data_IF_212786097921
#
_entry.id   IF_212786097921
#
_cell.length_a   1.000
_cell.length_b   1.000
_cell.length_c   1.000
_cell.angle_alpha   90.00
_cell.angle_beta   90.00
_cell.angle_gamma   90.00
#
_symmetry.space_group_name_H-M   'P 1'
#
loop_
_entity.id
_entity.type
_entity.pdbx_description
1 polymer ?
#
# COMPACT_ATOMS: atom_id res chain seq x y z
N UNK A 1 -5.87 14.56 37.96
CA UNK A 1 -5.29 13.12 37.30
C UNK A 1 -6.57 12.32 36.85
N UNK A 2 -6.34 12.44 35.65
CA UNK A 2 -7.46 11.98 35.05
C UNK A 2 -7.93 10.83 34.37
N UNK A 3 -8.66 10.11 34.80
CA UNK A 3 -8.73 9.02 34.52
C UNK A 3 -9.66 8.34 33.29
N UNK A 4 -9.25 9.18 32.24
CA UNK A 4 -9.46 9.46 30.65
C UNK A 4 -8.85 9.16 29.04
N UNK A 5 -7.49 8.97 30.09
CA UNK A 5 -5.96 8.36 28.91
C UNK A 5 -6.10 6.88 28.79
N UNK A 6 -7.28 5.69 29.73
CA UNK A 6 -7.09 4.43 29.94
C UNK A 6 -8.32 3.92 28.99
N UNK A 7 -9.18 4.31 28.28
CA UNK A 7 -9.71 3.62 27.36
C UNK A 7 -9.53 4.21 25.47
N UNK A 8 -8.26 4.30 25.39
CA UNK A 8 -7.76 4.28 23.74
C UNK A 8 -7.39 2.46 23.63
N UNK A 9 -8.50 1.94 23.83
CA UNK A 9 -8.47 0.36 22.93
C UNK A 9 -8.33 0.28 22.38
N UNK A 10 -6.89 -0.26 21.59
CA UNK A 10 -6.02 0.10 20.08
C UNK A 10 -7.36 -0.40 19.46
N UNK A 11 -7.35 1.16 18.88
CA UNK A 11 -8.29 1.09 17.58
C UNK A 11 -8.46 0.00 16.71
N UNK A 12 -9.09 -0.88 16.80
CA UNK A 12 -9.25 -2.31 16.34
C UNK A 12 -8.66 -2.53 15.36
N UNK A 13 -7.58 -3.80 14.98
CA UNK A 13 -6.37 -2.87 14.56
C UNK A 13 -6.94 -2.96 12.98
N UNK A 14 -6.25 -2.18 12.42
CA UNK A 14 -6.91 -1.49 10.77
C UNK A 14 -6.62 -2.48 9.95
N UNK A 15 -7.30 -2.90 9.33
CA UNK A 15 -7.33 -4.43 8.43
C UNK A 15 -6.02 -3.91 7.49
N UNK A 16 -6.47 -2.41 7.10
CA UNK A 16 -5.33 -2.01 6.02
C UNK A 16 -3.98 -1.80 6.38
N UNK A 17 -3.66 -1.74 7.43
CA UNK A 17 -2.51 -1.67 8.35
C UNK A 17 -1.98 -3.17 8.42
N UNK A 18 -2.70 -4.03 8.36
CA UNK A 18 -2.20 -5.37 8.37
C UNK A 18 -1.73 -5.94 7.35
N UNK A 19 -1.65 -5.08 6.19
CA UNK A 19 -1.66 -5.80 4.77
C UNK A 19 -0.06 -5.20 3.93
N UNK A 20 0.04 -4.14 4.90
CA UNK A 20 1.08 -3.34 4.50
C UNK A 20 2.61 -3.97 4.67
N UNK A 21 3.10 -4.56 5.67
CA UNK A 21 4.10 -5.93 5.93
C UNK A 21 3.42 -7.17 4.56
N UNK A 22 3.03 -7.67 4.58
CA UNK A 22 2.78 -8.80 3.35
C UNK A 22 3.30 -8.19 2.50
N UNK A 23 2.44 -7.11 1.71
CA UNK A 23 2.64 -6.17 0.13
C UNK A 23 4.54 -5.76 0.54
N UNK A 24 4.71 -5.51 1.27
CA UNK A 24 6.38 -5.22 1.06
C UNK A 24 6.89 -6.36 1.05
N UNK A 25 6.52 -7.48 1.72
CA UNK A 25 7.42 -9.01 1.22
C UNK A 25 6.95 -9.61 0.03
N UNK A 26 5.72 -9.01 -0.61
CA UNK A 26 5.69 -9.35 -1.96
C UNK A 26 6.35 -8.93 -2.71
N UNK A 27 6.49 -7.43 -2.55
CA UNK A 27 7.61 -7.03 -3.35
C UNK A 27 8.99 -7.19 -3.61
N UNK A 28 9.36 -7.14 -2.33
CA UNK A 28 10.63 -7.93 -2.32
C UNK A 28 11.29 -9.40 -2.88
N UNK A 29 10.38 -10.36 -2.81
CA UNK A 29 10.29 -11.59 -3.29
C UNK A 29 10.12 -11.77 -5.04
N UNK A 30 9.32 -10.62 -5.42
CA UNK A 30 9.82 -10.23 -7.12
C UNK A 30 10.85 -9.01 -6.95
N UNK A 31 12.13 -8.93 -5.88
CA UNK A 31 13.04 -8.33 -6.53
C UNK A 31 13.04 -7.16 -6.42
N UNK A 32 11.95 -6.51 -6.40
CA UNK A 32 11.60 -5.08 -6.53
C UNK A 32 12.07 -3.95 -5.84
N UNK A 33 11.90 -4.61 -4.69
CA UNK A 33 12.42 -3.94 -2.75
C UNK A 33 14.42 -3.99 -2.66
N UNK A 34 14.64 -3.78 -2.48
CA UNK A 34 15.99 -4.05 -2.19
C UNK A 34 16.63 -3.18 -0.74
N UNK A 35 17.14 -3.34 0.61
CA UNK A 35 17.22 -2.78 1.81
C UNK A 35 16.58 -1.93 1.92
N UNK A 36 16.50 -1.02 3.26
CA UNK A 36 15.52 -0.30 3.53
C UNK A 36 14.56 0.38 2.26
N UNK A 37 12.96 0.49 3.13
CA UNK A 37 11.98 1.16 2.46
C UNK A 37 12.76 3.08 2.70
N UNK A 38 13.01 3.75 1.48
CA UNK A 38 13.25 5.31 1.79
C UNK A 38 11.77 5.88 1.81
N UNK A 39 12.39 7.51 1.31
CA UNK A 39 11.06 8.12 1.32
C UNK A 39 10.14 7.83 0.16
N UNK A 40 8.85 8.75 -0.23
CA UNK A 40 8.60 8.57 -1.18
C UNK A 40 9.06 9.65 -2.32
N UNK A 41 9.34 8.85 -3.37
CA UNK A 41 9.52 9.76 -4.37
C UNK A 41 8.68 10.71 -5.35
N UNK A 42 9.09 11.68 -5.60
CA UNK A 42 7.79 12.86 -6.19
C UNK A 42 7.49 12.53 -7.42
N UNK A 43 6.45 12.01 -7.69
CA UNK A 43 6.09 12.16 -9.03
C UNK A 43 4.03 13.22 -9.33
N UNK A 44 4.26 13.57 -10.88
CA UNK A 44 3.25 14.59 -10.84
C UNK A 44 2.20 14.07 -12.04
N UNK A 45 2.54 12.55 -12.29
CA UNK A 45 1.08 12.08 -13.06
C UNK A 45 0.71 10.75 -11.93
N UNK A 46 -0.59 10.59 -11.86
CA UNK A 46 -1.62 9.33 -11.33
C UNK A 46 -0.64 7.63 -12.01
N UNK A 47 0.10 7.07 -11.20
CA UNK A 47 1.09 5.75 -10.87
C UNK A 47 2.39 6.35 -12.10
N UNK A 48 2.86 7.20 -11.69
CA UNK A 48 4.24 7.50 -12.63
C UNK A 48 4.29 7.40 -13.82
N UNK A 49 2.85 7.49 -14.42
CA UNK A 49 2.81 7.16 -16.11
C UNK A 49 3.66 8.59 -17.05
N UNK A 50 4.67 7.37 -17.62
CA UNK A 50 5.71 8.62 -18.45
C UNK A 50 6.46 8.94 -17.62
N UNK A 51 6.80 8.94 -16.71
CA UNK A 51 8.13 9.03 -15.19
C UNK A 51 8.91 7.67 -15.36
N UNK A 52 7.96 6.86 -14.95
CA UNK A 52 9.00 5.43 -14.47
C UNK A 52 8.61 3.67 -14.46
N UNK A 53 9.23 2.84 -14.59
CA UNK A 53 8.12 1.58 -14.77
C UNK A 53 7.22 1.64 -13.83
N UNK A 54 6.06 0.53 -13.92
CA UNK A 54 4.76 0.60 -12.69
C UNK A 54 5.60 0.09 -11.50
N UNK A 55 6.60 -0.77 -11.43
CA UNK A 55 6.96 -2.00 -10.86
C UNK A 55 7.76 -0.81 -9.88
N UNK A 56 8.63 0.40 -10.45
CA UNK A 56 9.69 1.24 -9.88
C UNK A 56 8.58 2.13 -8.91
N UNK A 57 7.76 2.50 -9.79
CA UNK A 57 6.38 3.54 -8.87
C UNK A 57 5.53 2.71 -7.69
N UNK A 58 5.72 0.84 -7.92
CA UNK A 58 5.23 0.34 -6.62
C UNK A 58 6.16 0.46 -5.79
N UNK A 59 8.00 0.09 -5.85
CA UNK A 59 8.52 0.53 -4.56
C UNK A 59 8.96 1.44 -4.69
N UNK A 60 8.70 2.69 -5.06
CA UNK A 60 9.64 3.78 -4.54
C UNK A 60 8.39 5.14 -4.47
N UNK A 61 7.48 4.80 -5.16
CA UNK A 61 6.03 6.10 -4.21
C UNK A 61 4.86 5.40 -3.38
N UNK A 62 4.36 4.23 -4.56
CA UNK A 62 3.35 3.57 -3.66
C UNK A 62 4.17 2.94 -2.13
N UNK A 63 4.97 2.07 -2.19
CA UNK A 63 5.58 1.80 -0.90
C UNK A 63 5.45 2.46 0.70
N UNK A 64 6.74 3.34 -0.20
CA UNK A 64 6.67 4.35 1.16
C UNK A 64 5.34 4.99 1.67
N UNK A 65 4.46 5.61 0.66
CA UNK A 65 3.14 6.31 1.14
C UNK A 65 2.61 5.16 1.79
N UNK A 66 2.17 3.63 1.38
CA UNK A 66 2.10 2.58 2.40
C UNK A 66 2.31 2.52 3.51
N UNK A 67 3.39 3.03 4.06
CA UNK A 67 4.14 3.26 5.55
C UNK A 67 3.88 4.32 5.83
N UNK A 68 3.49 5.16 5.84
CA UNK A 68 3.35 6.44 5.78
C UNK A 68 1.69 6.65 6.43
N UNK A 69 0.92 5.83 5.78
CA UNK A 69 -0.48 6.12 5.88
C UNK A 69 -0.89 5.17 6.98
N UNK A 70 -0.20 3.89 7.53
CA UNK A 70 0.00 3.34 8.16
C UNK A 70 0.15 3.53 9.51
N UNK A 71 1.77 4.36 9.58
CA UNK A 71 1.64 5.55 10.58
C UNK A 71 1.26 6.44 11.10
N UNK A 72 0.52 6.81 10.36
CA UNK A 72 -0.37 8.18 10.56
C UNK A 72 -1.66 7.57 10.77
N UNK A 73 -2.41 6.54 10.67
CA UNK A 73 -3.62 5.96 10.43
C UNK A 73 -4.50 6.89 9.21
N UNK A 74 -3.70 7.45 8.47
CA UNK A 74 -4.61 8.42 7.47
C UNK A 74 -4.67 8.08 5.73
N UNK A 75 -5.60 7.17 5.53
CA UNK A 75 -5.80 6.10 4.37
C UNK A 75 -6.21 6.96 2.99
N UNK A 76 -5.85 6.99 1.84
CA UNK A 76 -6.74 7.81 0.79
C UNK A 76 -7.96 7.77 0.62
N UNK A 77 -9.21 8.41 0.09
CA UNK A 77 -10.29 8.16 0.25
C UNK A 77 -10.87 6.95 -0.37
N UNK A 78 -10.12 7.10 -1.61
CA UNK A 78 -10.55 6.06 -2.73
C UNK A 78 -8.57 5.56 -3.30
N UNK A 79 -8.64 4.20 -3.41
CA UNK A 79 -7.83 3.64 -4.26
C UNK A 79 -8.39 2.81 -5.47
N UNK A 80 -7.01 2.72 -6.58
CA UNK A 80 -7.07 1.97 -7.84
C UNK A 80 -6.25 1.38 -8.03
N UNK A 81 -5.18 0.79 -7.19
CA UNK A 81 -3.63 0.61 -7.49
C UNK A 81 -3.94 -0.92 -7.82
N UNK A 82 -4.75 -1.54 -7.59
CA UNK A 82 -5.14 -3.15 -7.51
C UNK A 82 -5.35 -2.88 -9.13
N UNK A 83 -6.55 -1.89 -10.21
CA UNK A 83 -6.97 -2.01 -11.11
C UNK A 83 -5.58 -1.66 -12.13
N UNK A 84 -4.74 -0.52 -11.66
CA UNK A 84 -3.63 -0.14 -12.41
C UNK A 84 -2.47 -1.60 -11.99
N UNK A 85 -2.36 -2.49 -10.98
CA UNK A 85 -1.44 -3.58 -11.17
C UNK A 85 -1.38 -4.65 -11.94
N UNK A 86 -2.71 -4.92 -12.23
CA UNK A 86 -3.64 -6.17 -12.86
C UNK A 86 -3.48 -5.41 -14.94
N UNK A 87 -3.58 -4.58 -14.91
CA UNK A 87 -3.33 -3.71 -16.36
C UNK A 87 -1.56 -3.75 -16.63
N UNK A 88 -0.63 -3.47 -15.77
CA UNK A 88 0.64 -3.43 -16.15
C UNK A 88 1.58 -4.99 -15.88
N UNK A 89 0.77 -5.62 -14.79
CA UNK A 89 1.64 -7.43 -14.61
C UNK A 89 0.55 -8.59 -14.57
N UNK A 90 -0.33 -7.87 -15.09
CA UNK A 90 -0.77 -9.52 -15.32
C UNK A 90 -0.26 -10.58 -15.80
N UNK A 91 -0.03 -11.85 -16.09
CA UNK A 91 0.68 -12.53 -17.00
C UNK A 91 2.08 -12.76 -16.43
N UNK A 92 2.41 -12.06 -15.49
CA UNK A 92 4.14 -11.75 -14.86
C UNK A 92 4.29 -13.26 -14.30
N UNK A 93 5.03 -14.10 -14.31
CA UNK A 93 5.26 -14.93 -13.35
C UNK A 93 5.47 -14.25 -11.55
N UNK A 94 4.80 -15.01 -11.08
CA UNK A 94 4.83 -15.03 -9.50
C UNK A 94 4.57 -13.71 -8.37
N UNK A 95 3.50 -12.44 -9.29
CA UNK A 95 2.88 -11.48 -8.92
C UNK A 95 1.31 -11.73 -8.03
N UNK A 96 1.10 -13.34 -8.47
CA UNK A 96 -0.45 -13.28 -7.95
C UNK A 96 -0.40 -12.99 -6.66
N UNK A 97 0.23 -13.56 -5.64
CA UNK A 97 0.05 -12.60 -4.41
C UNK A 97 0.12 -11.39 -4.04
N UNK A 98 0.69 -10.29 -5.23
CA UNK A 98 0.64 -9.25 -4.79
C UNK A 98 -0.47 -8.36 -5.26
N UNK A 99 -1.08 -9.39 -6.77
CA UNK A 99 -2.15 -8.20 -7.07
C UNK A 99 -3.16 -8.47 -5.82
N UNK A 100 -3.39 -10.38 -5.22
CA UNK A 100 -4.20 -10.28 -4.34
C UNK A 100 -4.26 -9.28 -3.27
N UNK A 101 -3.26 -9.19 -2.52
CA UNK A 101 -3.19 -8.41 -1.44
C UNK A 101 -3.51 -7.01 -1.85
N UNK A 102 -3.01 -5.97 -3.36
CA UNK A 102 -3.21 -5.04 -3.83
C UNK A 102 -5.06 -4.69 -4.01
N UNK A 103 -5.57 -5.76 -4.57
CA UNK A 103 -7.33 -6.00 -4.21
C UNK A 103 -7.88 -5.83 -3.18
N UNK A 104 -7.09 -6.82 -2.20
CA UNK A 104 -7.64 -6.68 -0.69
C UNK A 104 -7.29 -5.28 -0.03
N UNK A 105 -6.76 -4.39 -0.44
CA UNK A 105 -6.22 -3.18 0.27
C UNK A 105 -7.25 -2.47 -0.16
N UNK A 106 -7.80 -2.67 -1.71
CA UNK A 106 -8.63 -1.44 -2.42
C UNK A 106 -9.99 -1.56 -2.13
N UNK A 107 -10.17 -2.77 -1.65
CA UNK A 107 -11.86 -3.19 -1.12
C UNK A 107 -11.87 -2.93 0.48
N UNK A 108 -10.92 -2.45 1.21
CA UNK A 108 -10.59 -2.28 2.60
C UNK A 108 -10.66 -0.58 2.43
N UNK A 109 -10.43 -0.20 1.33
CA UNK A 109 -10.08 1.41 1.15
C UNK A 109 -11.77 1.89 0.71
N UNK A 110 -12.17 1.39 -0.13
CA UNK A 110 -13.18 1.76 -1.14
C UNK A 110 -14.42 1.02 0.19
N UNK A 111 -14.77 0.22 0.36
CA UNK A 111 -15.64 -0.05 1.56
C UNK A 111 -15.76 0.83 2.44
N UNK A 112 -16.80 2.03 2.19
CA UNK A 112 -17.13 2.94 3.10
C UNK A 112 -17.58 2.04 4.17
N UNK A 113 -16.73 2.91 5.39
CA UNK A 113 -17.42 2.43 6.78
C UNK A 113 -17.67 3.71 7.08
N UNK A 114 -19.41 3.18 7.14
CA UNK A 114 -20.73 3.88 7.12
C UNK A 114 -20.41 4.71 8.75
#
# INVERSE_FOLDING_TARGET
MGWLDALRRPRADDPRAALVEPIEQALRALGWVEGPVGLPRAVDSPFGIDEMPFEQWLAQVFLPRLHEARADGQWPPRSHVAVAAYRNLDGQPGVEPLLRLLSQLDELINTRTG
#
